data_IF_582361336974
#
_entry.id   IF_582361336974
#
_cell.length_a   1.000
_cell.length_b   1.000
_cell.length_c   1.000
_cell.angle_alpha   90.00
_cell.angle_beta   90.00
_cell.angle_gamma   90.00
#
_symmetry.space_group_name_H-M   'P 1'
#
loop_
_entity.id
_entity.type
_entity.pdbx_description
1 polymer ?
#
# COMPACT_ATOMS: atom_id res chain seq x y z
N UNK A 1 -44.28 22.92 46.82
CA UNK A 1 -43.18 22.84 47.75
C UNK A 1 -42.70 21.83 48.04
N UNK A 2 -41.51 21.01 48.00
CA UNK A 2 -41.10 19.48 48.24
C UNK A 2 -40.15 18.95 47.48
N UNK A 3 -38.83 19.38 48.42
CA UNK A 3 -37.35 19.05 48.28
C UNK A 3 -37.47 17.45 48.32
N UNK A 4 -37.01 16.83 47.25
CA UNK A 4 -36.54 15.15 47.56
C UNK A 4 -34.80 15.19 47.44
N UNK A 5 -34.85 15.05 48.61
CA UNK A 5 -33.06 15.16 48.76
C UNK A 5 -32.78 13.30 48.63
N UNK A 6 -32.24 13.27 47.51
CA UNK A 6 -31.77 11.99 47.57
C UNK A 6 -30.49 11.84 48.03
N UNK A 7 -30.10 11.25 49.12
CA UNK A 7 -28.74 10.73 49.60
C UNK A 7 -28.77 9.56 48.72
N UNK A 8 -27.65 9.30 47.97
CA UNK A 8 -27.15 8.17 47.57
C UNK A 8 -25.42 7.81 47.88
N UNK A 9 -25.95 7.12 49.12
CA UNK A 9 -25.37 6.26 49.67
C UNK A 9 -25.10 4.70 49.09
N UNK A 10 -23.75 4.60 48.43
CA UNK A 10 -23.15 3.88 47.84
C UNK A 10 -22.16 3.32 46.95
N UNK A 11 -21.37 2.82 47.08
CA UNK A 11 -20.06 2.86 46.31
C UNK A 11 -19.93 2.26 45.11
N UNK A 12 -21.23 2.72 44.19
CA UNK A 12 -21.39 1.36 42.79
C UNK A 12 -20.29 2.41 41.69
N UNK A 13 -19.50 2.05 40.96
CA UNK A 13 -19.31 2.48 39.89
C UNK A 13 -20.58 2.83 38.93
N UNK A 14 -20.71 4.31 38.95
CA UNK A 14 -21.87 4.98 37.53
C UNK A 14 -20.83 4.82 36.96
N UNK A 15 -21.18 3.50 35.90
CA UNK A 15 -20.45 4.05 34.41
C UNK A 15 -22.07 4.84 33.67
N UNK A 16 -21.93 6.04 34.28
CA UNK A 16 -23.03 7.04 33.58
C UNK A 16 -22.53 7.57 31.68
N UNK A 17 -21.53 7.27 31.78
CA UNK A 17 -20.98 7.29 30.69
C UNK A 17 -21.79 7.08 29.07
N UNK A 18 -22.53 6.50 28.47
CA UNK A 18 -23.71 5.88 27.76
C UNK A 18 -25.42 6.97 27.82
N UNK A 19 -25.03 8.02 28.79
CA UNK A 19 -26.29 9.23 28.86
C UNK A 19 -25.47 10.11 28.15
N UNK A 20 -26.13 10.57 26.73
CA UNK A 20 -25.42 11.60 26.24
C UNK A 20 -26.98 12.67 27.10
N UNK A 21 -25.71 13.20 27.74
CA UNK A 21 -27.55 14.49 28.78
C UNK A 21 -27.85 15.60 27.73
N UNK A 22 -28.75 14.90 27.75
CA UNK A 22 -30.49 15.87 27.24
C UNK A 22 -30.49 16.64 27.79
N UNK A 23 -29.99 18.12 28.04
CA UNK A 23 -30.19 19.39 28.21
C UNK A 23 -31.34 20.12 27.42
N UNK A 24 -32.01 20.49 28.05
CA UNK A 24 -32.92 21.09 27.23
C UNK A 24 -33.17 23.17 27.47
N UNK A 25 -32.15 23.29 26.81
CA UNK A 25 -31.45 24.89 26.70
C UNK A 25 -32.48 25.17 25.61
N UNK A 26 -32.55 26.51 26.00
CA UNK A 26 -32.97 27.57 25.15
C UNK A 26 -32.09 28.12 24.28
N UNK A 27 -30.98 28.20 24.87
CA UNK A 27 -29.96 28.74 23.42
C UNK A 27 -28.74 27.84 24.16
N UNK A 28 -27.82 27.84 23.44
CA UNK A 28 -26.38 27.50 23.47
C UNK A 28 -25.50 27.65 22.45
N UNK A 29 -24.34 27.71 22.27
CA UNK A 29 -23.06 27.94 21.71
C UNK A 29 -21.80 27.71 21.88
N UNK A 30 -20.72 27.97 21.00
CA UNK A 30 -19.51 27.78 21.05
C UNK A 30 -18.83 28.74 20.71
N UNK A 31 -17.91 29.06 21.15
CA UNK A 31 -17.06 30.32 20.82
C UNK A 31 -15.31 29.88 20.84
N UNK A 32 -14.54 30.14 19.81
CA UNK A 32 -12.99 30.24 20.21
C UNK A 32 -11.84 31.56 19.88
N UNK A 33 -11.55 32.23 21.10
CA UNK A 33 -10.66 33.04 20.74
C UNK A 33 -9.04 32.73 21.64
N UNK A 34 -8.14 32.94 20.53
CA UNK A 34 -6.80 33.36 21.16
C UNK A 34 -6.42 32.05 21.62
N UNK A 35 -6.98 30.72 21.44
CA UNK A 35 -6.43 29.48 21.49
C UNK A 35 -7.28 29.13 23.20
N UNK A 36 -8.16 29.38 23.49
CA UNK A 36 -9.08 29.14 24.34
C UNK A 36 -10.72 29.14 23.97
N UNK A 37 -11.08 28.29 24.25
CA UNK A 37 -12.36 27.26 24.20
C UNK A 37 -13.25 27.54 24.95
N UNK A 38 -14.53 28.57 24.42
CA UNK A 38 -15.72 28.85 25.50
C UNK A 38 -17.28 27.63 25.23
N UNK A 39 -17.88 27.18 25.64
CA UNK A 39 -18.86 26.60 25.46
C UNK A 39 -20.20 26.40 26.57
N UNK A 40 -21.09 27.75 26.03
CA UNK A 40 -22.09 28.54 27.17
C UNK A 40 -23.75 27.73 26.75
N UNK A 41 -24.56 27.69 27.33
CA UNK A 41 -25.31 27.30 27.95
C UNK A 41 -26.43 27.89 28.38
N UNK A 42 -27.53 28.18 27.73
CA UNK A 42 -28.40 29.56 28.29
C UNK A 42 -29.89 29.05 28.60
N UNK A 43 -30.36 28.63 29.63
CA UNK A 43 -31.65 28.44 30.18
C UNK A 43 -31.79 26.99 31.23
N UNK A 44 -30.72 27.14 31.71
CA UNK A 44 -30.43 26.19 33.50
C UNK A 44 -30.60 26.96 34.57
N UNK A 45 -30.55 26.53 35.46
CA UNK A 45 -30.76 26.97 36.53
C UNK A 45 -29.24 27.67 37.14
N UNK A 46 -28.19 27.48 36.51
CA UNK A 46 -26.81 27.06 37.09
C UNK A 46 -25.91 27.65 35.70
N UNK A 47 -25.31 28.68 35.91
CA UNK A 47 -24.64 28.87 34.30
C UNK A 47 -23.35 27.91 34.56
N UNK A 48 -23.27 26.86 33.39
CA UNK A 48 -22.37 26.09 32.44
C UNK A 48 -20.84 27.40 32.16
N UNK A 49 -19.80 26.46 32.99
CA UNK A 49 -18.56 27.46 32.09
C UNK A 49 -17.63 26.41 31.95
N UNK A 50 -17.09 26.18 30.70
CA UNK A 50 -15.86 25.59 30.29
C UNK A 50 -14.52 26.49 29.96
N UNK A 51 -13.56 26.12 30.72
CA UNK A 51 -12.23 27.10 30.24
C UNK A 51 -11.33 25.77 29.60
N UNK A 52 -10.42 26.10 28.74
CA UNK A 52 -9.19 25.23 28.72
C UNK A 52 -8.29 26.05 28.79
N UNK A 53 -7.04 25.56 28.98
CA UNK A 53 -5.52 26.59 28.44
C UNK A 53 -4.54 25.64 27.59
N UNK A 54 -3.89 27.13 26.93
CA UNK A 54 -2.94 25.86 25.76
C UNK A 54 -2.12 24.65 26.48
N UNK A 55 -2.51 24.66 27.90
CA UNK A 55 -1.60 23.31 28.50
C UNK A 55 -2.47 21.76 28.71
N UNK A 56 -3.75 21.96 28.17
CA UNK A 56 -4.43 21.25 28.37
C UNK A 56 -5.05 20.42 29.80
N UNK A 57 -4.70 22.13 30.88
CA UNK A 57 -5.73 21.89 31.83
C UNK A 57 -7.13 22.73 31.69
N UNK A 58 -8.21 21.44 32.16
CA UNK A 58 -9.46 21.91 31.93
C UNK A 58 -10.55 21.69 32.91
N UNK A 59 -11.10 23.40 33.22
CA UNK A 59 -12.10 23.38 33.96
C UNK A 59 -13.18 23.63 33.98
N UNK A 60 -14.28 22.69 34.14
CA UNK A 60 -15.75 22.80 33.77
C UNK A 60 -16.42 22.87 34.94
N UNK A 61 -17.40 23.91 34.96
CA UNK A 61 -18.27 24.24 36.28
C UNK A 61 -19.69 23.89 35.83
N UNK A 62 -20.53 23.57 36.13
CA UNK A 62 -22.27 22.72 36.21
C UNK A 62 -21.99 21.52 35.43
N UNK A 63 -23.33 21.31 34.52
CA UNK A 63 -23.69 20.15 34.32
C UNK A 63 -23.23 19.70 32.87
N UNK A 64 -22.02 20.22 32.35
CA UNK A 64 -21.43 19.74 31.14
C UNK A 64 -20.63 19.64 31.57
N UNK A 65 -20.25 17.53 31.60
CA UNK A 65 -19.15 17.10 31.63
C UNK A 65 -18.57 17.11 30.47
N UNK A 66 -17.46 17.25 30.94
CA UNK A 66 -16.17 17.29 30.32
C UNK A 66 -16.34 16.26 28.72
N UNK A 67 -16.85 16.51 27.68
CA UNK A 67 -16.95 16.21 26.17
C UNK A 67 -16.00 16.65 25.85
N UNK A 68 -15.30 15.78 25.59
CA UNK A 68 -13.59 16.34 25.29
C UNK A 68 -13.82 16.77 23.49
N UNK A 69 -14.29 18.02 23.46
CA UNK A 69 -14.61 19.03 22.61
C UNK A 69 -12.46 18.76 21.40
N UNK A 70 -11.98 19.27 22.37
CA UNK A 70 -10.66 19.18 22.64
C UNK A 70 -10.07 17.70 21.66
N UNK A 71 -10.18 16.65 21.35
CA UNK A 71 -10.48 15.46 20.92
C UNK A 71 -11.40 14.99 19.77
N UNK A 72 -12.02 16.56 19.45
CA UNK A 72 -12.72 16.40 17.57
C UNK A 72 -11.89 16.43 17.25
N UNK A 73 -10.54 17.08 17.56
CA UNK A 73 -9.54 18.00 16.71
C UNK A 73 -8.69 17.24 15.60
N UNK A 74 -8.45 15.85 16.05
CA UNK A 74 -7.49 15.40 15.24
C UNK A 74 -8.02 14.12 15.29
N UNK A 75 -8.92 13.92 14.59
CA UNK A 75 -9.35 12.53 13.83
C UNK A 75 -9.31 12.46 12.51
N UNK A 76 -8.07 11.09 11.84
CA UNK A 76 -8.00 11.21 10.65
C UNK A 76 -9.24 10.43 9.82
N UNK A 77 -9.92 11.54 9.38
CA UNK A 77 -11.05 11.46 8.70
C UNK A 77 -10.90 10.38 7.43
N UNK A 78 -9.86 9.97 6.32
CA UNK A 78 -9.44 9.25 5.21
C UNK A 78 -8.29 9.57 5.23
N UNK A 79 -7.62 8.15 4.32
CA UNK A 79 -6.23 8.27 3.60
C UNK A 79 -6.66 7.31 2.10
N UNK A 80 -5.48 8.34 1.32
CA UNK A 80 -6.22 8.26 0.00
C UNK A 80 -4.39 8.51 -0.58
N UNK A 81 -4.49 7.79 -1.41
CA UNK A 81 -3.29 7.53 -2.20
C UNK A 81 -3.55 8.33 -3.90
N UNK A 82 -2.66 9.11 -4.13
CA UNK A 82 -2.66 9.70 -5.18
C UNK A 82 -2.46 9.39 -6.57
N UNK A 83 -1.71 8.10 -6.76
CA UNK A 83 -1.53 7.55 -7.92
C UNK A 83 -1.18 6.16 -7.37
N UNK A 84 -1.88 5.24 -8.39
CA UNK A 84 -2.16 3.94 -7.51
C UNK A 84 -1.11 2.73 -8.56
N UNK A 85 -0.71 2.79 -9.79
CA UNK A 85 -0.05 2.70 -11.01
C UNK A 85 1.35 2.55 -11.03
N UNK A 86 2.58 1.62 -11.48
CA UNK A 86 4.02 1.80 -11.80
C UNK A 86 4.19 0.87 -13.01
N UNK A 87 5.09 1.34 -13.69
CA UNK A 87 5.62 0.72 -14.78
C UNK A 87 6.86 -0.77 -14.30
N UNK A 88 6.90 -2.01 -14.19
CA UNK A 88 7.55 -3.12 -13.88
C UNK A 88 8.76 -2.67 -14.79
N UNK A 89 9.76 -2.73 -13.76
CA UNK A 89 11.32 -2.92 -14.53
C UNK A 89 12.16 -3.64 -13.96
N UNK A 90 12.78 -4.79 -14.87
CA UNK A 90 13.92 -5.27 -14.40
C UNK A 90 15.28 -4.68 -13.88
N UNK A 91 15.64 -3.83 -14.08
CA UNK A 91 16.82 -2.97 -13.70
C UNK A 91 16.72 -2.07 -12.40
N UNK A 92 15.45 -1.32 -12.03
CA UNK A 92 15.17 -0.44 -11.16
C UNK A 92 14.34 -0.92 -10.08
N UNK A 93 15.19 -1.16 -8.83
CA UNK A 93 14.62 -1.72 -7.54
C UNK A 93 13.75 -1.19 -6.89
N UNK A 94 13.66 0.43 -6.74
CA UNK A 94 12.47 1.05 -5.94
C UNK A 94 11.99 1.99 -6.78
N UNK A 95 10.47 1.72 -6.97
CA UNK A 95 9.87 2.45 -8.22
C UNK A 95 9.30 3.52 -7.25
N UNK A 96 9.03 4.39 -7.08
CA UNK A 96 7.72 5.49 -6.11
C UNK A 96 6.63 5.06 -7.13
N UNK A 97 5.71 4.64 -6.60
CA UNK A 97 4.30 4.71 -7.03
C UNK A 97 3.50 6.10 -6.92
N UNK A 98 3.08 6.67 -5.80
CA UNK A 98 2.31 7.44 -5.09
C UNK A 98 2.58 8.17 -3.59
N UNK A 99 1.79 9.16 -3.68
CA UNK A 99 1.79 9.30 -2.36
C UNK A 99 0.57 9.35 -1.60
N UNK A 100 0.82 8.96 -0.03
CA UNK A 100 -0.28 9.18 0.69
C UNK A 100 -0.79 10.22 1.65
N UNK A 101 -2.15 11.09 0.91
CA UNK A 101 -2.57 11.94 1.51
C UNK A 101 -3.55 11.52 2.84
N UNK A 102 -3.21 12.29 3.98
CA UNK A 102 -4.25 11.90 5.30
C UNK A 102 -5.11 13.53 5.63
N UNK A 103 -6.31 12.42 5.06
CA UNK A 103 -7.30 13.80 5.58
C UNK A 103 -7.56 13.44 7.01
N UNK A 104 -7.80 14.93 7.52
CA UNK A 104 -7.75 15.18 9.27
C UNK A 104 -9.12 16.39 8.99
N UNK A 105 -9.48 16.57 10.61
CA UNK A 105 -10.37 17.48 11.13
C UNK A 105 -9.48 19.06 11.01
N UNK A 106 -7.93 18.95 11.15
CA UNK A 106 -7.32 19.89 11.47
C UNK A 106 -5.99 19.30 10.63
N UNK A 107 -5.30 20.51 9.82
CA UNK A 107 -3.94 20.82 9.51
C UNK A 107 -2.99 20.63 10.60
N UNK A 108 -2.62 18.92 11.45
CA UNK A 108 -1.47 19.59 12.68
C UNK A 108 -0.72 18.38 12.43
N UNK A 109 0.53 18.89 13.24
CA UNK A 109 1.88 18.07 13.12
C UNK A 109 1.59 16.70 14.38
N UNK A 110 0.64 16.29 14.34
CA UNK A 110 -0.25 15.33 14.88
C UNK A 110 -0.23 14.20 14.50
N UNK A 111 -0.62 13.98 13.33
CA UNK A 111 -0.90 12.93 12.52
C UNK A 111 0.69 11.92 12.35
N UNK A 112 0.37 10.62 12.39
CA UNK A 112 1.68 9.97 12.61
C UNK A 112 1.64 9.82 10.22
N UNK A 113 3.43 9.43 9.60
CA UNK A 113 3.17 8.89 8.68
C UNK A 113 2.26 7.33 8.34
N UNK A 114 1.15 7.12 7.14
CA UNK A 114 0.58 6.23 7.05
C UNK A 114 2.02 5.19 7.12
N UNK A 115 1.72 3.73 7.40
CA UNK A 115 2.43 2.87 7.43
C UNK A 115 1.91 1.36 6.78
N UNK A 116 2.07 0.88 6.13
CA UNK A 116 1.81 -0.53 5.93
C UNK A 116 1.55 -1.70 7.08
N UNK A 117 0.33 -2.19 6.81
CA UNK A 117 0.18 -3.27 8.13
C UNK A 117 1.06 -4.09 8.34
N UNK A 118 1.83 -4.89 9.42
CA UNK A 118 1.91 -6.02 9.41
C UNK A 118 1.15 -7.54 9.14
N UNK A 119 0.05 -7.36 8.56
CA UNK A 119 -0.71 -8.21 8.22
C UNK A 119 -0.57 -9.28 7.22
N UNK A 120 0.47 -9.83 7.28
CA UNK A 120 0.25 -11.09 6.47
C UNK A 120 -0.55 -11.86 6.43
N UNK A 121 -1.04 -12.15 5.67
CA UNK A 121 -2.03 -13.42 5.09
C UNK A 121 -2.06 -13.48 3.45
N UNK A 122 -2.76 -14.68 3.37
CA UNK A 122 -3.38 -14.99 1.56
C UNK A 122 -4.08 -13.66 1.26
N UNK A 123 -3.86 -13.07 0.15
CA UNK A 123 -4.42 -12.08 -0.11
C UNK A 123 -3.92 -10.72 0.20
N UNK A 124 -3.18 -10.25 0.93
CA UNK A 124 -2.68 -9.35 0.97
C UNK A 124 -0.99 -9.06 0.50
N UNK A 125 -0.35 -8.04 -0.16
CA UNK A 125 0.81 -8.06 -0.89
C UNK A 125 1.74 -6.81 0.32
N UNK A 126 1.64 -6.82 1.09
CA UNK A 126 2.02 -5.40 1.71
C UNK A 126 3.54 -5.91 1.62
N UNK A 127 4.41 -7.08 1.76
CA UNK A 127 5.83 -7.70 2.00
C UNK A 127 6.23 -6.56 0.61
N UNK A 128 5.86 -6.33 -0.97
CA UNK A 128 6.49 -6.24 -1.98
C UNK A 128 6.36 -4.82 -1.93
N UNK A 129 6.13 -4.21 -1.19
CA UNK A 129 5.73 -2.57 -1.22
C UNK A 129 6.48 -2.01 0.69
N UNK A 130 6.90 -0.80 0.51
CA UNK A 130 6.89 -0.07 1.87
C UNK A 130 6.66 1.62 1.53
N UNK A 131 6.81 2.47 2.65
CA UNK A 131 6.61 3.57 2.65
C UNK A 131 7.48 3.99 3.36
N UNK A 132 8.05 5.30 2.68
CA UNK A 132 9.24 6.21 3.13
C UNK A 132 8.49 7.68 2.67
N UNK A 133 8.24 8.61 3.97
CA UNK A 133 8.21 10.08 3.40
C UNK A 133 6.50 10.20 2.76
N UNK A 134 5.76 9.17 3.25
CA UNK A 134 4.30 9.34 2.92
C UNK A 134 4.37 8.83 1.01
N UNK A 135 5.22 8.49 0.65
CA UNK A 135 5.59 7.64 -0.59
C UNK A 135 5.15 6.35 -0.48
N UNK A 136 4.59 5.85 -1.36
CA UNK A 136 4.48 4.31 -1.37
C UNK A 136 5.79 3.75 -2.49
N UNK A 137 6.45 2.71 -2.14
CA UNK A 137 7.37 2.22 -3.16
C UNK A 137 7.06 0.98 -3.36
N UNK A 138 7.47 0.57 -4.73
CA UNK A 138 7.93 -1.49 -4.81
C UNK A 138 9.26 -1.37 -4.44
N UNK A 139 9.05 -2.60 -3.84
CA UNK A 139 10.43 -3.30 -3.79
C UNK A 139 10.68 -4.04 -4.85
N UNK A 140 11.80 -4.29 -5.35
CA UNK A 140 12.24 -4.55 -6.17
C UNK A 140 12.43 -6.38 -6.05
N UNK A 141 12.20 -7.32 -4.92
CA UNK A 141 12.39 -8.80 -4.78
C UNK A 141 10.84 -8.67 -6.20
N UNK A 142 10.95 -8.86 -6.80
CA UNK A 142 9.21 -9.74 -7.96
C UNK A 142 9.69 -10.78 -7.34
N UNK A 143 8.73 -11.14 -6.37
CA UNK A 143 8.36 -12.86 -6.54
C UNK A 143 6.93 -12.93 -7.12
N UNK A 144 6.79 -12.30 -7.46
CA UNK A 144 5.40 -12.64 -8.34
C UNK A 144 4.90 -12.61 -9.97
N UNK A 145 5.91 -12.78 -10.94
CA UNK A 145 5.78 -13.18 -12.07
C UNK A 145 4.22 -12.88 -12.59
N UNK A 146 4.38 -12.53 -13.87
CA UNK A 146 2.85 -11.74 -14.23
C UNK A 146 1.74 -11.25 -13.57
N UNK A 147 1.82 -11.30 -12.36
CA UNK A 147 1.02 -10.59 -11.12
C UNK A 147 0.77 -9.13 -11.80
N UNK A 148 -0.47 -8.77 -12.04
CA UNK A 148 -1.10 -7.20 -12.59
C UNK A 148 -1.34 -6.47 -11.58
N UNK A 149 -2.25 -6.83 -10.44
CA UNK A 149 -2.47 -6.06 -9.25
C UNK A 149 -2.20 -6.35 -8.13
N UNK A 150 -1.74 -5.84 -7.42
CA UNK A 150 -1.76 -5.58 -5.82
C UNK A 150 -2.57 -5.20 -4.66
N UNK A 151 -2.89 -5.80 -4.03
CA UNK A 151 -3.48 -5.27 -2.54
C UNK A 151 -2.87 -5.23 -1.40
N UNK A 152 -3.21 -4.01 -1.41
CA UNK A 152 -1.78 -3.69 0.12
C UNK A 152 -3.25 -3.00 1.16
N UNK A 153 -2.69 -3.38 2.11
CA UNK A 153 -3.59 -2.63 3.66
C UNK A 153 -2.41 -1.43 4.10
N UNK A 154 -2.98 0.00 3.91
CA UNK A 154 -2.39 0.99 4.61
C UNK A 154 -3.08 1.34 5.82
N UNK A 155 -2.20 1.86 7.34
CA UNK A 155 -3.02 1.90 8.02
C UNK A 155 -2.47 3.68 8.57
N UNK A 156 -3.03 4.63 9.14
CA UNK A 156 -2.75 5.91 9.54
C UNK A 156 -3.24 5.59 11.02
N UNK A 157 -2.46 6.58 12.12
CA UNK A 157 -3.10 6.50 13.72
C UNK A 157 -2.66 8.21 13.48
N UNK A 158 -3.84 8.60 14.54
CA UNK A 158 -3.16 9.92 15.51
C UNK A 158 -2.47 9.59 16.48
N UNK A 159 -2.48 10.97 17.53
CA UNK A 159 -1.55 10.75 18.24
C UNK A 159 -2.29 9.75 19.73
N UNK A 160 -3.89 10.01 19.78
CA UNK A 160 -4.38 9.27 20.80
C UNK A 160 -5.08 7.71 20.43
N UNK A 161 -4.67 7.56 19.02
CA UNK A 161 -4.51 5.84 19.02
C UNK A 161 -6.13 5.39 17.89
N UNK A 162 -6.58 6.47 17.30
CA UNK A 162 -7.92 6.47 16.51
C UNK A 162 -6.76 6.20 15.00
N UNK A 163 -7.54 5.27 14.67
CA UNK A 163 -6.99 4.71 13.30
C UNK A 163 -7.43 4.63 12.01
N UNK A 164 -6.93 5.09 10.94
CA UNK A 164 -8.22 5.14 9.65
C UNK A 164 -6.87 3.93 9.16
N UNK A 165 -7.69 2.16 8.76
CA UNK A 165 -6.84 1.43 7.71
C UNK A 165 -8.27 1.07 6.77
N UNK A 166 -7.21 1.34 5.67
CA UNK A 166 -7.99 1.01 3.77
C UNK A 166 -6.84 0.65 2.83
N UNK A 167 -7.97 -0.05 2.18
CA UNK A 167 -6.99 -0.99 0.71
C UNK A 167 -7.14 0.21 -0.10
N UNK A 168 -6.07 -1.08 -0.78
CA UNK A 168 -5.70 -0.10 -2.17
C UNK A 168 -5.41 -0.86 -3.54
N UNK A 169 -5.92 -1.13 -4.07
CA UNK A 169 -5.51 -1.73 -5.38
C UNK A 169 -4.11 -1.00 -6.49
N UNK A 170 -3.16 -1.72 -6.55
CA UNK A 170 -1.71 -0.88 -7.13
C UNK A 170 -1.40 -1.88 -8.05
N UNK A 171 -1.65 -1.35 -9.38
CA UNK A 171 -1.43 -1.64 -10.78
C UNK A 171 -0.13 -1.52 -11.18
N UNK A 172 0.67 -2.94 -11.94
CA UNK A 172 1.76 -2.65 -12.56
C UNK A 172 1.42 -3.15 -13.86
N UNK A 173 1.65 -2.15 -14.51
CA UNK A 173 2.11 -2.15 -16.04
C UNK A 173 2.89 -2.17 -16.71
N UNK A 174 2.66 -3.60 -17.47
CA UNK A 174 3.99 -3.93 -18.47
C UNK A 174 4.43 -3.46 -19.45
N UNK A 175 5.42 -3.63 -19.43
CA UNK A 175 6.34 -3.24 -20.54
C UNK A 175 5.61 -3.64 -22.26
N UNK A 176 5.50 -2.65 -22.87
CA UNK A 176 5.08 -3.35 -24.10
C UNK A 176 6.17 -4.42 -24.74
N UNK A 177 5.05 -5.34 -25.05
CA UNK A 177 5.62 -6.46 -25.79
C UNK A 177 6.41 -6.76 -27.34
N UNK A 178 6.44 -5.61 -27.79
CA UNK A 178 7.48 -5.71 -29.08
C UNK A 178 8.38 -4.73 -29.12
N UNK A 179 8.14 -4.09 -27.55
CA UNK A 179 9.25 -3.29 -26.96
C UNK A 179 10.67 -3.99 -26.39
N UNK A 180 10.21 -5.66 -25.93
CA UNK A 180 11.11 -6.33 -25.48
C UNK A 180 12.51 -6.39 -25.79
N UNK A 181 13.36 -6.10 -25.08
CA UNK A 181 15.07 -6.53 -25.64
C UNK A 181 14.80 -7.86 -25.45
N UNK A 182 15.59 -8.69 -26.46
CA UNK A 182 15.48 -9.79 -26.73
C UNK A 182 17.18 -10.17 -26.83
N UNK A 183 17.88 -11.12 -26.17
CA UNK A 183 19.03 -11.42 -26.79
C UNK A 183 19.54 -12.22 -27.72
N UNK A 184 20.42 -11.72 -28.58
CA UNK A 184 20.28 -12.90 -30.24
C UNK A 184 21.50 -13.23 -29.98
N UNK A 185 22.57 -13.79 -29.01
CA UNK A 185 23.51 -14.23 -28.77
C UNK A 185 23.57 -15.27 -27.38
N UNK A 186 24.38 -16.03 -27.37
CA UNK A 186 24.55 -16.78 -26.14
C UNK A 186 26.12 -17.63 -26.56
N UNK A 187 27.19 -17.11 -25.19
CA UNK A 187 28.50 -17.43 -25.53
C UNK A 187 28.59 -18.25 -23.86
N UNK A 188 28.34 -19.17 -23.74
CA UNK A 188 28.04 -20.58 -23.10
C UNK A 188 30.26 -21.09 -22.49
N UNK A 189 30.45 -20.42 -22.06
CA UNK A 189 32.17 -20.33 -21.64
C UNK A 189 32.42 -20.28 -19.97
N UNK A 190 31.20 -20.41 -19.09
CA UNK A 190 31.29 -19.68 -17.73
C UNK A 190 31.77 -19.10 -17.46
N UNK A 191 31.79 -17.71 -17.97
CA UNK A 191 32.49 -16.44 -17.18
C UNK A 191 31.59 -15.33 -16.98
N UNK A 192 30.16 -16.20 -16.26
CA UNK A 192 29.21 -14.74 -15.88
C UNK A 192 28.06 -14.38 -17.06
N UNK A 193 28.96 -14.39 -18.34
CA UNK A 193 28.21 -12.90 -19.45
C UNK A 193 27.51 -13.92 -20.56
N UNK A 194 26.51 -14.08 -20.79
CA UNK A 194 25.54 -14.34 -22.08
C UNK A 194 25.77 -15.71 -21.68
N UNK A 195 25.96 -16.26 -20.84
CA UNK A 195 26.34 -18.21 -20.35
C UNK A 195 25.09 -18.56 -20.82
N UNK A 196 24.17 -18.30 -20.53
CA UNK A 196 22.51 -18.68 -20.43
C UNK A 196 21.73 -17.52 -21.42
N UNK A 197 20.61 -17.80 -22.34
CA UNK A 197 19.47 -17.18 -23.08
C UNK A 197 18.76 -17.05 -22.59
N UNK A 198 17.80 -16.05 -22.26
CA UNK A 198 16.49 -15.57 -21.53
C UNK A 198 16.16 -14.29 -21.94
N UNK A 199 14.81 -14.04 -21.68
CA UNK A 199 14.42 -12.68 -21.89
C UNK A 199 13.49 -12.00 -20.67
N UNK A 200 14.69 -11.07 -19.83
CA UNK A 200 14.38 -10.50 -18.48
C UNK A 200 13.01 -10.08 -18.81
N UNK A 201 12.86 -9.46 -19.46
CA UNK A 201 11.30 -8.49 -19.22
C UNK A 201 10.03 -9.35 -19.31
N UNK A 202 10.37 -10.76 -19.68
CA UNK A 202 9.23 -11.77 -20.32
C UNK A 202 8.63 -12.43 -18.61
N UNK A 203 8.92 -12.10 -17.45
CA UNK A 203 8.56 -11.76 -16.49
C UNK A 203 7.32 -11.13 -16.01
N UNK A 204 7.40 -10.10 -16.48
CA UNK A 204 6.03 -9.23 -16.31
C UNK A 204 4.66 -9.40 -17.22
N UNK A 205 4.84 -10.71 -17.84
CA UNK A 205 3.72 -11.26 -18.61
C UNK A 205 3.07 -12.78 -18.00
N UNK A 206 1.88 -12.60 -17.82
CA UNK A 206 1.87 -14.34 -17.41
C UNK A 206 1.39 -15.18 -18.79
N UNK A 207 1.81 -16.38 -18.34
CA UNK A 207 1.77 -17.44 -19.06
C UNK A 207 2.29 -17.19 -20.37
N UNK A 208 3.40 -16.94 -20.54
CA UNK A 208 4.65 -16.96 -20.95
C UNK A 208 5.43 -18.09 -21.32
N UNK A 209 5.43 -18.49 -23.01
CA UNK A 209 5.94 -19.87 -23.40
C UNK A 209 6.67 -19.35 -24.45
N UNK A 210 8.17 -19.79 -23.47
CA UNK A 210 9.72 -20.08 -24.39
C UNK A 210 10.10 -20.80 -25.09
N UNK A 211 10.47 -21.03 -26.30
CA UNK A 211 11.17 -21.98 -26.71
C UNK A 211 12.07 -21.75 -27.87
N UNK A 212 13.15 -22.31 -27.77
CA UNK A 212 14.48 -22.57 -28.98
C UNK A 212 14.39 -23.87 -29.67
N UNK A 213 14.97 -23.82 -31.17
CA UNK A 213 14.72 -24.20 -32.13
C UNK A 213 15.80 -24.66 -32.75
N UNK A 214 16.27 -25.63 -33.71
CA UNK A 214 17.39 -26.28 -34.12
C UNK A 214 16.72 -25.80 -35.68
N UNK A 215 17.86 -25.34 -36.73
CA UNK A 215 17.60 -25.06 -37.84
C UNK A 215 16.39 -26.55 -38.74
N UNK A 216 16.19 -27.58 -38.07
CA UNK A 216 15.22 -28.59 -38.85
C UNK A 216 13.67 -28.26 -37.91
N UNK A 217 13.78 -27.59 -37.09
CA UNK A 217 12.19 -27.25 -36.49
C UNK A 217 12.52 -28.10 -34.96
N UNK A 218 13.78 -29.14 -34.83
CA UNK A 218 13.44 -29.65 -33.43
C UNK A 218 13.88 -28.93 -32.09
N UNK A 219 12.66 -28.92 -31.24
CA UNK A 219 12.80 -28.45 -30.31
C UNK A 219 13.52 -28.71 -29.11
N UNK A 220 14.85 -27.88 -28.80
CA UNK A 220 15.91 -27.85 -28.00
C UNK A 220 15.56 -27.54 -26.87
N UNK A 221 15.01 -26.44 -26.54
CA UNK A 221 14.25 -25.85 -25.44
C UNK A 221 13.36 -25.78 -25.07
N UNK A 222 12.02 -25.55 -23.77
CA UNK A 222 11.21 -25.35 -23.67
C UNK A 222 10.92 -25.18 -21.82
N UNK A 223 10.34 -23.73 -22.05
CA UNK A 223 9.94 -23.33 -20.38
C UNK A 223 9.02 -22.32 -20.57
N UNK A 224 8.17 -22.62 -19.30
CA UNK A 224 6.83 -20.99 -18.64
C UNK A 224 7.45 -20.52 -18.03
N UNK A 225 8.19 -20.87 -17.04
CA UNK A 225 8.83 -20.01 -16.15
C UNK A 225 10.24 -19.20 -16.84
N UNK A 226 9.76 -17.80 -16.41
CA UNK A 226 10.26 -17.11 -17.29
C UNK A 226 11.71 -16.80 -16.20
N UNK A 227 12.18 -17.16 -15.34
CA UNK A 227 13.70 -17.10 -14.98
C UNK A 227 14.58 -18.49 -15.11
N UNK A 228 13.76 -19.40 -15.90
CA UNK A 228 14.38 -20.66 -16.46
C UNK A 228 15.40 -19.86 -17.82
N UNK A 229 16.36 -20.30 -18.09
CA UNK A 229 17.34 -20.12 -19.33
C UNK A 229 17.40 -21.39 -20.21
N UNK A 230 18.24 -20.86 -21.23
CA UNK A 230 18.76 -21.84 -21.88
C UNK A 230 20.18 -21.61 -21.73
N UNK A 231 21.05 -22.77 -21.71
CA UNK A 231 22.73 -22.97 -21.52
C UNK A 231 23.16 -23.23 -22.84
N UNK A 232 22.80 -23.56 -24.27
CA UNK A 232 23.06 -24.11 -25.59
C UNK A 232 23.32 -25.98 -24.78
N UNK A 233 22.34 -26.46 -23.94
CA UNK A 233 22.62 -27.66 -24.52
C UNK A 233 21.44 -28.53 -25.08
N UNK A 234 21.11 -29.86 -24.99
CA UNK A 234 19.80 -30.35 -25.55
C UNK A 234 20.56 -31.66 -24.81
N UNK A 235 19.92 -32.33 -23.68
CA UNK A 235 19.85 -34.22 -23.31
C UNK A 235 21.01 -33.91 -22.89
N UNK A 236 21.98 -33.00 -22.16
CA UNK A 236 23.12 -33.00 -21.97
C UNK A 236 23.81 -32.70 -22.65
N UNK A 237 23.71 -32.75 -23.53
CA UNK A 237 25.05 -32.66 -24.84
C UNK A 237 24.88 -30.90 -25.28
N UNK A 238 26.19 -30.52 -25.65
CA UNK A 238 26.13 -29.61 -26.32
C UNK A 238 25.76 -28.97 -27.48
N UNK A 239 25.20 -28.42 -27.76
CA UNK A 239 24.56 -28.37 -29.25
C UNK A 239 26.30 -27.33 -30.11
N UNK A 240 26.11 -27.49 -31.24
CA UNK A 240 26.69 -26.79 -32.04
C UNK A 240 27.03 -25.26 -32.60
N UNK A 241 28.31 -24.58 -32.56
CA UNK A 241 27.83 -23.16 -33.19
C UNK A 241 27.24 -23.12 -34.19
N UNK A 242 26.55 -21.83 -33.87
CA UNK A 242 25.29 -21.73 -35.03
C UNK A 242 24.74 -21.13 -34.44
N UNK A 243 23.53 -20.47 -35.82
CA UNK A 243 21.77 -19.91 -35.60
C UNK A 243 20.91 -21.20 -35.02
N UNK A 244 20.47 -20.47 -33.96
CA UNK A 244 18.98 -21.25 -33.57
C UNK A 244 17.86 -20.27 -33.71
N UNK A 245 16.94 -20.78 -33.72
CA UNK A 245 15.50 -20.09 -33.63
C UNK A 245 14.47 -20.03 -32.38
N UNK A 246 14.19 -19.33 -31.99
CA UNK A 246 13.41 -18.74 -30.93
C UNK A 246 11.91 -18.69 -31.09
N UNK A 247 10.63 -18.83 -29.86
CA UNK A 247 9.78 -18.33 -30.23
C UNK A 247 9.22 -17.73 -28.66
N UNK A 248 8.19 -16.56 -28.75
CA UNK A 248 8.09 -16.15 -27.49
C UNK A 248 6.95 -16.33 -27.67
N UNK A 249 5.45 -16.41 -27.10
CA UNK A 249 4.40 -16.80 -26.56
C UNK A 249 3.56 -15.82 -25.20
N UNK A 250 2.58 -15.14 -25.72
CA UNK A 250 1.79 -15.06 -24.39
C UNK A 250 0.42 -15.19 -24.10
N UNK A 251 0.43 -16.46 -23.27
CA UNK A 251 -1.01 -16.86 -24.08
C UNK A 251 -2.24 -16.26 -23.38
N UNK A 252 -2.02 -15.39 -22.68
CA UNK A 252 -3.20 -14.52 -22.22
C UNK A 252 -3.65 -13.34 -22.89
N UNK A 253 -2.81 -13.12 -24.50
CA UNK A 253 -3.08 -11.61 -25.36
C UNK A 253 -2.90 -12.92 -26.69
N UNK A 254 -2.26 -14.12 -26.99
CA UNK A 254 -1.80 -14.44 -28.23
C UNK A 254 -0.61 -13.61 -28.84
N UNK A 255 -0.35 -12.63 -28.21
CA UNK A 255 1.10 -11.99 -28.72
C UNK A 255 2.18 -12.97 -28.98
N UNK A 256 2.57 -13.23 -30.16
CA UNK A 256 3.92 -13.82 -30.62
C UNK A 256 5.27 -13.13 -31.10
N UNK A 257 6.16 -13.21 -30.71
CA UNK A 257 7.70 -12.87 -31.06
C UNK A 257 8.22 -13.78 -31.43
N UNK A 258 8.89 -14.09 -32.77
CA UNK A 258 9.86 -15.18 -33.08
C UNK A 258 11.30 -14.31 -33.46
N UNK A 259 12.38 -14.87 -33.85
CA UNK A 259 13.64 -14.52 -34.18
C UNK A 259 14.97 -15.75 -34.13
N UNK A 260 15.90 -14.94 -34.49
CA UNK A 260 17.34 -15.89 -34.60
C UNK A 260 17.93 -15.54 -33.28
N UNK A 261 18.84 -16.30 -33.04
CA UNK A 261 19.89 -16.56 -31.61
C UNK A 261 21.02 -17.70 -32.15
N UNK A 262 22.25 -16.64 -31.73
CA UNK A 262 23.44 -17.64 -32.23
C UNK A 262 23.95 -17.54 -31.19
N UNK A 263 24.75 -19.18 -31.05
CA UNK A 263 25.30 -19.94 -29.90
C UNK A 263 26.93 -19.56 -30.32
N UNK A 264 27.40 -19.46 -29.69
CA UNK A 264 29.05 -18.93 -29.98
C UNK A 264 29.88 -19.62 -28.48
N UNK A 265 31.03 -20.48 -29.22
CA UNK A 265 31.63 -20.97 -28.22
C UNK A 265 33.17 -20.70 -28.68
N UNK A 266 34.02 -20.41 -27.72
CA UNK A 266 35.19 -19.98 -27.36
C UNK A 266 36.05 -20.99 -27.29
#
# INVERSE_FOLDING_TARGET
MGLLFLTLLGSTSLQAQSITPKTLNVTGGYAEVGGYSLGYSLGEESSISYYTTATASTLSAGFIQNFDFLERDHLVLDLSLDNNSFEGSTSVFFIPIGAFTVKSTRTTTSIKTPLLTSLSGPGYDNPFFYIKDNTLFWNSADPAPGKKTFLILAQVKDRKGNDVTKFFEIKRIRPDFDALSIPNTITPNTDGINDTWGVPGIRFYEGARISVYDRGGLRLFYTENPDVRWDGTFEGKEMPVGSYFWTIEIVETGEMRRGMLNLIRK
#
